data_IF_304531617462
#
_entry.id   IF_304531617462
#
_cell.length_a   1.000
_cell.length_b   1.000
_cell.length_c   1.000
_cell.angle_alpha   90.00
_cell.angle_beta   90.00
_cell.angle_gamma   90.00
#
_symmetry.space_group_name_H-M   'P 1'
#
loop_
_entity.id
_entity.type
_entity.pdbx_description
1 polymer ?
#
# COMPACT_ATOMS: atom_id res chain seq x y z
N UNK A 1 23.29 -1.90 17.07
CA UNK A 1 22.64 -3.71 17.73
C UNK A 1 22.95 -4.71 16.99
N UNK A 2 23.50 -4.47 15.26
CA UNK A 2 24.14 -5.80 15.45
C UNK A 2 25.40 -6.13 15.89
N UNK A 3 26.47 -5.62 15.86
CA UNK A 3 27.55 -5.24 16.23
C UNK A 3 27.45 -5.47 17.95
N UNK A 4 26.41 -4.40 18.96
CA UNK A 4 26.84 -4.48 20.28
C UNK A 4 26.32 -5.96 20.58
N UNK A 5 25.30 -6.36 20.18
CA UNK A 5 24.34 -6.99 20.80
C UNK A 5 24.24 -8.68 20.16
N UNK A 6 24.87 -8.67 18.48
CA UNK A 6 24.95 -9.82 18.01
C UNK A 6 23.80 -10.43 17.71
N UNK A 7 22.71 -9.73 17.97
CA UNK A 7 21.26 -10.34 17.84
C UNK A 7 20.95 -9.88 15.90
N UNK A 8 20.42 -10.74 15.36
CA UNK A 8 20.05 -10.58 13.73
C UNK A 8 18.60 -9.64 14.03
N UNK A 9 18.63 -8.98 12.84
CA UNK A 9 17.93 -7.73 12.39
C UNK A 9 17.35 -7.49 11.52
N UNK A 10 15.72 -7.56 10.66
CA UNK A 10 16.03 -7.09 9.51
C UNK A 10 14.90 -5.81 9.31
N UNK A 11 15.11 -4.57 8.40
CA UNK A 11 14.14 -4.33 8.20
C UNK A 11 13.39 -4.26 7.07
N UNK A 12 12.08 -4.61 7.20
CA UNK A 12 10.78 -5.02 6.53
C UNK A 12 10.73 -3.83 6.30
N UNK A 13 10.40 -3.62 4.61
CA UNK A 13 9.90 -2.38 3.72
C UNK A 13 8.96 -2.78 2.73
N UNK A 14 8.25 -2.03 2.70
CA UNK A 14 7.41 -2.28 1.30
C UNK A 14 7.87 -2.64 -0.01
N UNK A 15 7.01 -3.70 -0.97
CA UNK A 15 7.87 -3.77 -2.43
C UNK A 15 9.01 -2.66 -3.28
N UNK A 16 7.27 -1.39 -3.11
CA UNK A 16 7.80 -0.92 -3.87
C UNK A 16 9.08 0.05 -3.17
N UNK A 17 9.58 -0.20 -2.18
CA UNK A 17 10.80 0.46 -2.43
C UNK A 17 12.01 -0.17 -2.60
N UNK A 18 11.95 -1.58 -3.42
CA UNK A 18 13.42 -2.37 -3.63
C UNK A 18 12.97 -2.09 -5.46
N UNK A 19 14.09 -2.29 -6.26
CA UNK A 19 14.36 -2.56 -7.73
C UNK A 19 13.58 -4.12 -7.51
N UNK A 20 12.97 -3.98 -8.76
CA UNK A 20 12.23 -5.36 -9.72
C UNK A 20 13.40 -5.22 -10.92
N UNK A 21 14.18 -6.44 -10.65
CA UNK A 21 15.54 -7.27 -11.71
C UNK A 21 14.58 -7.44 -12.49
N UNK A 22 13.73 -8.40 -12.77
CA UNK A 22 12.94 -8.52 -13.74
C UNK A 22 12.69 -6.97 -15.38
N UNK A 23 11.66 -6.26 -14.45
CA UNK A 23 11.05 -4.74 -14.57
C UNK A 23 12.64 -3.84 -15.27
N UNK A 24 13.60 -3.90 -13.91
CA UNK A 24 14.99 -3.02 -14.84
C UNK A 24 15.46 -3.58 -16.33
N UNK A 25 15.65 -5.27 -15.92
CA UNK A 25 16.26 -5.63 -17.21
C UNK A 25 15.38 -5.59 -18.72
N UNK A 26 14.15 -5.14 -18.56
CA UNK A 26 13.34 -4.92 -19.92
C UNK A 26 14.01 -3.34 -20.08
N UNK A 27 13.97 -2.71 -19.09
CA UNK A 27 14.55 -0.84 -19.72
C UNK A 27 15.88 -1.03 -20.25
N UNK A 28 16.69 -2.24 -20.13
CA UNK A 28 17.87 -2.31 -20.28
C UNK A 28 18.04 -2.67 -22.17
N UNK A 29 16.64 -3.31 -22.54
CA UNK A 29 16.59 -3.95 -24.09
C UNK A 29 16.09 -2.79 -24.99
N UNK A 30 15.01 -2.04 -24.26
CA UNK A 30 14.48 -0.08 -24.81
C UNK A 30 15.73 0.43 -25.88
N UNK A 31 15.48 1.13 -26.68
CA UNK A 31 16.20 2.18 -26.92
C UNK A 31 15.78 3.47 -26.60
N UNK A 32 16.70 4.17 -25.86
CA UNK A 32 16.37 5.26 -25.24
C UNK A 32 17.75 6.41 -25.82
N UNK A 33 16.78 7.28 -26.36
CA UNK A 33 17.69 8.40 -26.56
C UNK A 33 17.86 9.63 -26.02
N UNK A 34 17.75 9.23 -24.44
CA UNK A 34 18.24 10.27 -23.78
C UNK A 34 18.90 9.79 -22.99
N UNK A 35 20.62 10.51 -22.88
CA UNK A 35 21.42 10.27 -22.75
C UNK A 35 21.38 10.52 -21.07
N UNK A 36 20.96 11.19 -20.49
CA UNK A 36 20.54 11.64 -19.18
C UNK A 36 20.01 10.18 -18.12
N UNK A 37 19.08 9.63 -18.52
CA UNK A 37 18.48 8.28 -18.32
C UNK A 37 19.32 7.06 -18.50
N UNK A 38 20.10 7.15 -19.68
CA UNK A 38 20.71 6.29 -19.56
C UNK A 38 22.12 6.07 -18.71
N UNK A 39 22.38 7.35 -18.28
CA UNK A 39 23.27 7.35 -17.65
C UNK A 39 22.70 6.88 -16.40
N UNK A 40 21.68 6.97 -15.76
CA UNK A 40 21.47 6.86 -14.48
C UNK A 40 20.83 5.79 -14.36
N UNK A 41 20.64 4.84 -15.47
CA UNK A 41 20.56 3.49 -15.88
C UNK A 41 22.24 2.48 -15.71
N UNK A 42 23.09 3.23 -16.07
CA UNK A 42 25.00 2.53 -15.73
C UNK A 42 24.65 3.26 -14.32
N UNK A 43 24.10 4.42 -13.46
CA UNK A 43 24.56 4.03 -12.18
C UNK A 43 23.53 2.76 -11.43
N UNK A 44 22.63 2.57 -11.73
CA UNK A 44 21.82 1.74 -11.08
C UNK A 44 22.67 0.37 -11.30
N UNK A 45 23.61 0.01 -12.33
CA UNK A 45 24.12 -0.67 -12.72
C UNK A 45 25.45 -1.13 -11.90
N UNK A 46 25.64 -0.03 -11.47
CA UNK A 46 27.22 0.29 -10.72
C UNK A 46 26.58 -0.29 -9.36
N UNK A 47 25.56 0.75 -8.77
CA UNK A 47 24.75 0.27 -7.47
C UNK A 47 24.36 -1.00 -7.08
N UNK A 48 23.70 -1.91 -8.21
CA UNK A 48 23.81 -3.57 -8.29
C UNK A 48 24.59 -4.29 -7.73
N UNK A 49 25.72 -3.81 -8.38
CA UNK A 49 27.13 -4.50 -7.91
C UNK A 49 27.39 -4.56 -6.21
N UNK A 50 26.78 -2.95 -5.36
CA UNK A 50 27.26 -3.03 -4.47
C UNK A 50 26.61 -3.39 -3.23
N UNK A 51 24.77 -2.99 -4.10
CA UNK A 51 23.49 -3.74 -2.85
C UNK A 51 24.01 -4.27 -2.22
N UNK A 52 23.21 -4.80 -1.25
CA UNK A 52 23.01 -5.96 -0.53
C UNK A 52 21.02 -6.10 -0.31
N UNK A 53 20.58 -4.88 -0.24
CA UNK A 53 19.23 -4.93 -0.15
C UNK A 53 18.50 -4.74 -1.27
N UNK A 54 18.67 -3.80 -2.20
CA UNK A 54 18.14 -3.67 -3.31
C UNK A 54 16.76 -2.59 -2.89
N UNK A 55 17.26 -1.69 -1.66
CA UNK A 55 16.38 -0.13 -1.83
C UNK A 55 16.93 0.42 -2.17
N UNK A 56 15.73 1.12 -3.28
CA UNK A 56 15.70 1.71 -4.17
C UNK A 56 15.89 3.55 -3.25
N UNK A 57 16.08 3.40 -2.08
CA UNK A 57 16.42 4.61 -1.31
C UNK A 57 18.00 4.72 -1.02
N UNK A 58 18.39 3.79 -1.19
CA UNK A 58 20.45 3.81 -1.46
C UNK A 58 20.45 4.78 -2.51
N UNK A 59 19.69 5.02 -3.53
CA UNK A 59 19.98 5.69 -4.68
C UNK A 59 19.13 7.32 -4.90
N UNK A 60 20.63 7.79 -4.61
CA UNK A 60 20.13 9.21 -4.92
C UNK A 60 19.32 10.20 -6.25
N UNK A 61 18.56 10.96 -6.45
CA UNK A 61 18.49 11.23 -7.68
C UNK A 61 17.11 11.13 -8.28
N UNK A 62 16.67 9.99 -6.98
CA UNK A 62 15.15 9.35 -7.69
C UNK A 62 14.21 10.02 -8.14
N UNK A 63 14.22 11.39 -7.52
CA UNK A 63 13.13 12.38 -8.03
C UNK A 63 13.18 12.61 -9.46
N UNK A 64 14.08 12.93 -10.13
CA UNK A 64 14.46 13.30 -11.37
C UNK A 64 13.97 12.28 -12.56
N UNK A 65 13.66 11.09 -11.80
CA UNK A 65 13.54 10.09 -12.90
C UNK A 65 12.32 9.44 -12.28
N UNK A 66 11.58 10.14 -11.78
CA UNK A 66 10.38 9.30 -11.11
C UNK A 66 9.67 8.61 -11.70
N UNK A 67 9.22 8.96 -13.12
CA UNK A 67 8.63 7.84 -14.09
C UNK A 67 8.95 6.39 -14.38
N UNK A 68 10.41 6.78 -14.53
CA UNK A 68 11.31 5.68 -14.30
C UNK A 68 11.11 4.81 -13.51
N UNK A 69 11.45 5.45 -12.34
CA UNK A 69 11.60 4.65 -11.15
C UNK A 69 10.53 4.02 -10.95
N UNK A 70 8.95 4.53 -11.14
CA UNK A 70 8.02 3.88 -10.66
C UNK A 70 8.07 2.69 -12.00
N UNK A 71 8.48 2.66 -12.92
CA UNK A 71 8.40 1.27 -13.88
C UNK A 71 9.44 0.05 -13.59
N UNK A 72 10.65 0.68 -12.60
CA UNK A 72 11.32 -0.44 -12.05
C UNK A 72 10.86 -0.90 -10.54
N UNK A 73 10.35 -0.12 -9.90
CA UNK A 73 9.69 -0.34 -8.61
C UNK A 73 9.17 -2.37 -8.76
N UNK A 74 9.24 -2.38 -7.78
CA UNK A 74 8.92 -3.96 -7.39
C UNK A 74 7.13 -3.72 -6.64
N UNK A 75 6.23 -4.47 -7.80
CA UNK A 75 4.92 -4.24 -7.32
C UNK A 75 4.67 -5.51 -6.03
N UNK A 76 5.44 -6.35 -5.64
CA UNK A 76 4.74 -7.27 -4.78
C UNK A 76 4.42 -8.64 -5.09
N UNK A 77 4.58 -8.56 -7.12
CA UNK A 77 4.41 -9.84 -7.44
C UNK A 77 5.83 -10.22 -8.14
N UNK A 78 6.02 -11.61 -8.17
CA UNK A 78 7.22 -12.36 -8.67
C UNK A 78 7.23 -13.58 -9.12
N UNK A 79 7.23 -13.86 -10.46
CA UNK A 79 6.84 -15.17 -11.01
C UNK A 79 8.04 -16.00 -10.61
N UNK A 80 7.77 -17.22 -10.40
CA UNK A 80 8.87 -18.24 -10.35
C UNK A 80 9.74 -19.16 -11.11
N UNK A 81 8.81 -18.59 -12.54
CA UNK A 81 9.61 -18.48 -13.22
C UNK A 81 10.57 -17.58 -14.51
N UNK A 82 10.43 -16.27 -13.13
CA UNK A 82 11.92 -15.30 -13.20
C UNK A 82 12.60 -15.87 -13.63
N UNK A 83 13.84 -15.47 -14.35
CA UNK A 83 15.18 -15.09 -14.45
C UNK A 83 15.82 -15.19 -12.95
N UNK A 84 15.67 -13.92 -12.57
CA UNK A 84 16.03 -12.97 -11.25
C UNK A 84 15.51 -13.93 -10.12
N UNK A 85 14.39 -14.82 -10.16
CA UNK A 85 13.84 -15.32 -8.87
C UNK A 85 14.32 -15.48 -7.43
N UNK A 86 15.70 -16.30 -8.40
CA UNK A 86 16.23 -16.09 -6.45
C UNK A 86 17.19 -15.17 -6.15
N UNK A 87 17.33 -14.12 -6.82
CA UNK A 87 17.99 -12.82 -6.63
C UNK A 87 17.56 -11.92 -6.22
N UNK A 88 16.35 -12.12 -6.35
CA UNK A 88 15.26 -10.99 -6.00
C UNK A 88 15.36 -10.32 -4.89
N UNK A 89 15.26 -8.88 -4.33
CA UNK A 89 15.59 -8.25 -3.27
C UNK A 89 14.50 -8.55 -2.34
N UNK A 90 13.00 -8.40 -2.96
CA UNK A 90 12.33 -8.11 -2.27
C UNK A 90 11.94 -9.45 -1.32
N UNK A 91 12.00 -10.66 -2.34
CA UNK A 91 11.73 -12.12 -2.09
C UNK A 91 12.91 -12.45 -0.57
N UNK A 92 14.20 -12.23 -1.44
CA UNK A 92 15.04 -12.79 -0.23
C UNK A 92 14.84 -11.70 1.19
N UNK A 93 14.28 -10.14 1.17
CA UNK A 93 13.80 -9.85 2.73
C UNK A 93 12.67 -10.10 3.27
N UNK A 94 11.50 -11.17 2.52
CA UNK A 94 10.68 -11.62 3.09
C UNK A 94 10.91 -12.94 3.67
N UNK A 95 12.04 -13.60 3.38
CA UNK A 95 12.79 -14.97 3.72
C UNK A 95 13.77 -14.57 4.84
N UNK A 96 14.63 -13.56 4.93
CA UNK A 96 14.88 -13.37 5.85
C UNK A 96 14.19 -12.41 7.60
N UNK A 97 12.72 -11.90 6.96
CA UNK A 97 12.69 -11.19 7.58
C UNK A 97 11.65 -12.57 9.07
N UNK A 98 11.60 -13.72 8.43
CA UNK A 98 11.02 -14.73 8.97
C UNK A 98 12.32 -15.48 10.20
N UNK A 99 13.05 -15.38 9.57
CA UNK A 99 14.43 -16.09 10.22
C UNK A 99 15.21 -15.10 11.58
N UNK A 100 14.58 -13.37 11.37
CA UNK A 100 15.27 -12.74 11.95
C UNK A 100 14.80 -12.84 13.43
N UNK A 101 15.57 -11.96 14.72
CA UNK A 101 15.20 -12.10 15.64
C UNK A 101 14.18 -10.38 15.91
N UNK A 102 14.60 -9.59 15.32
CA UNK A 102 14.11 -8.05 15.39
C UNK A 102 14.04 -7.74 13.75
N UNK A 103 12.53 -7.38 13.85
CA UNK A 103 12.02 -7.22 12.76
C UNK A 103 12.04 -4.81 12.75
N UNK A 104 12.57 -4.35 12.09
CA UNK A 104 11.74 -2.93 11.86
C UNK A 104 10.91 -2.82 10.90
N UNK A 105 10.00 -1.87 11.13
CA UNK A 105 8.65 -2.07 9.47
C UNK A 105 7.91 -0.33 10.20
N UNK A 106 7.64 0.18 9.50
CA UNK A 106 6.98 1.45 9.63
C UNK A 106 5.27 0.61 9.88
N UNK A 107 4.19 1.30 10.71
CA UNK A 107 3.42 1.31 10.72
C UNK A 107 2.19 1.05 9.83
N UNK A 108 2.18 1.39 8.61
CA UNK A 108 1.56 0.91 7.29
C UNK A 108 1.42 -0.09 6.80
N UNK A 109 3.18 -0.87 6.68
CA UNK A 109 3.89 -1.70 5.90
C UNK A 109 2.97 -2.73 6.77
N UNK A 110 3.59 -2.58 8.26
CA UNK A 110 3.13 -3.34 9.56
C UNK A 110 1.27 -4.65 9.31
N UNK A 111 0.43 -3.16 8.85
CA UNK A 111 -0.83 -3.24 8.96
C UNK A 111 -0.81 -4.22 7.72
N UNK A 112 -0.25 -4.11 6.41
CA UNK A 112 -1.03 -4.78 5.53
C UNK A 112 -0.14 -5.88 5.40
N UNK A 113 1.04 -6.10 6.19
CA UNK A 113 1.74 -7.45 6.25
C UNK A 113 0.73 -8.30 7.61
N UNK A 114 0.13 -7.60 8.51
CA UNK A 114 -0.41 -8.66 9.74
C UNK A 114 -1.67 -9.14 8.97
N UNK A 115 -2.41 -8.34 7.49
CA UNK A 115 -3.87 -8.60 7.04
C UNK A 115 -3.48 -10.06 6.64
N UNK A 116 -2.59 -9.72 6.03
CA UNK A 116 -1.99 -10.86 4.91
C UNK A 116 -1.29 -12.03 5.61
N UNK A 117 -0.74 -12.24 7.11
CA UNK A 117 0.47 -13.02 7.82
C UNK A 117 0.36 -12.72 9.28
N UNK A 118 -1.14 -13.10 9.69
CA UNK A 118 -0.68 -12.45 11.54
C UNK A 118 0.20 -13.05 12.14
N UNK A 119 0.98 -14.66 11.26
CA UNK A 119 2.10 -15.24 11.85
C UNK A 119 3.33 -14.21 12.42
N UNK A 120 3.19 -13.37 11.53
CA UNK A 120 4.59 -12.95 11.50
C UNK A 120 4.53 -12.17 12.91
N UNK A 121 3.80 -11.79 13.86
CA UNK A 121 4.08 -11.30 15.10
C UNK A 121 4.06 -12.33 16.19
N UNK A 122 4.06 -13.50 16.10
CA UNK A 122 3.33 -14.69 16.47
C UNK A 122 4.67 -15.06 17.33
N UNK A 123 4.07 -15.23 18.96
CA UNK A 123 5.44 -15.08 19.71
C UNK A 123 6.29 -14.11 19.78
N UNK A 124 5.98 -13.19 19.39
CA UNK A 124 6.89 -12.24 19.83
C UNK A 124 6.41 -11.04 20.64
N UNK A 125 7.48 -10.13 20.79
CA UNK A 125 6.78 -8.82 21.50
C UNK A 125 6.20 -7.71 20.13
N UNK A 126 5.89 -7.01 19.88
CA UNK A 126 5.37 -5.94 19.03
C UNK A 126 5.86 -4.56 19.83
N UNK A 127 6.61 -4.24 19.38
CA UNK A 127 6.96 -2.42 19.79
C UNK A 127 6.22 -1.87 18.74
N UNK A 128 5.60 -0.73 19.44
CA UNK A 128 4.78 0.41 18.37
C UNK A 128 5.58 1.27 19.12
N UNK A 129 6.41 2.06 18.20
CA UNK A 129 6.71 3.33 18.64
C UNK A 129 6.16 4.32 17.88
N UNK A 130 6.15 6.03 18.70
CA UNK A 130 4.94 6.89 18.26
C UNK A 130 3.86 6.40 18.13
N UNK A 131 3.18 5.56 18.88
CA UNK A 131 2.06 4.69 19.06
C UNK A 131 0.85 5.85 18.07
N UNK A 132 0.81 7.14 18.59
CA UNK A 132 -0.29 7.73 17.95
C UNK A 132 -0.24 7.87 16.58
N UNK A 133 0.59 7.77 15.88
CA UNK A 133 0.98 7.88 14.74
C UNK A 133 -0.11 6.51 14.02
N UNK A 134 -0.11 5.43 15.14
CA UNK A 134 -0.53 4.30 14.40
C UNK A 134 -1.95 4.30 14.35
N UNK A 135 -2.50 5.02 14.87
CA UNK A 135 -3.52 5.82 14.38
C UNK A 135 -4.35 6.43 13.07
N UNK A 136 -3.49 7.20 12.64
CA UNK A 136 -3.81 7.78 11.64
C UNK A 136 -3.02 6.62 10.14
N UNK A 137 -1.98 5.31 10.58
CA UNK A 137 -2.42 4.33 9.69
C UNK A 137 -3.40 3.13 9.84
N UNK A 138 -4.16 3.44 10.81
CA UNK A 138 -5.39 2.65 10.99
C UNK A 138 -6.35 3.42 10.05
N UNK A 139 -6.44 4.35 10.30
CA UNK A 139 -7.70 5.12 9.41
C UNK A 139 -7.37 4.88 7.81
N UNK A 140 -5.89 5.34 7.57
CA UNK A 140 -5.66 5.32 6.53
C UNK A 140 -5.64 3.68 5.78
N UNK A 141 -5.61 2.89 6.56
CA UNK A 141 -6.02 1.43 5.99
C UNK A 141 -7.28 0.92 6.13
N UNK A 142 -8.13 1.63 6.88
CA UNK A 142 -9.38 1.51 6.87
C UNK A 142 -10.31 1.83 5.60
N UNK A 143 -9.61 2.55 4.99
CA UNK A 143 -10.18 3.34 3.75
C UNK A 143 -9.05 3.83 2.34
N UNK A 144 -9.66 3.47 1.39
CA UNK A 144 -9.19 4.03 0.06
C UNK A 144 -9.96 5.03 -1.06
N UNK A 145 -9.33 5.89 -1.31
CA UNK A 145 -9.68 6.34 -2.21
C UNK A 145 -9.06 6.69 -3.68
N UNK A 146 -9.70 7.30 -4.63
CA UNK A 146 -9.03 6.96 -5.71
C UNK A 146 -9.85 8.41 -6.66
N UNK A 147 -9.23 8.76 -7.76
CA UNK A 147 -9.61 10.05 -8.61
C UNK A 147 -10.44 9.45 -9.82
N UNK A 148 -11.71 9.69 -9.75
CA UNK A 148 -12.57 9.58 -10.28
C UNK A 148 -11.93 9.97 -12.34
N UNK A 149 -11.29 11.02 -12.37
CA UNK A 149 -10.78 11.42 -13.41
C UNK A 149 -9.75 10.46 -13.85
N UNK A 150 -8.34 10.02 -12.83
CA UNK A 150 -7.30 9.62 -13.06
C UNK A 150 -7.82 7.78 -13.60
N UNK A 151 -9.00 7.58 -12.84
CA UNK A 151 -9.71 6.44 -13.24
C UNK A 151 -10.45 6.05 -14.71
N UNK A 152 -11.15 7.20 -15.06
CA UNK A 152 -12.10 7.05 -16.18
C UNK A 152 -10.27 7.27 -17.43
N UNK A 153 -9.43 7.94 -17.23
CA UNK A 153 -8.54 8.01 -18.11
C UNK A 153 -7.36 6.78 -18.77
N UNK A 154 -7.51 6.46 -16.96
CA UNK A 154 -6.57 4.43 -17.51
C UNK A 154 -7.80 3.43 -17.63
N UNK A 155 -9.29 3.71 -17.76
CA UNK A 155 -10.01 3.11 -18.31
C UNK A 155 -10.21 2.67 -19.72
N UNK A 156 -10.17 4.37 -20.06
CA UNK A 156 -9.89 4.42 -21.49
C UNK A 156 -8.80 4.38 -22.11
N UNK A 157 -7.35 4.08 -21.51
CA UNK A 157 -6.64 3.46 -22.18
C UNK A 157 -6.41 2.79 -22.48
N UNK A 158 -7.31 1.39 -21.75
CA UNK A 158 -6.93 0.16 -21.81
C UNK A 158 -8.27 -0.54 -22.94
N UNK A 159 -8.99 0.09 -22.69
CA UNK A 159 -10.19 0.03 -24.04
C UNK A 159 -9.62 0.35 -25.26
N UNK A 160 -8.63 1.22 -25.67
CA UNK A 160 -8.33 1.56 -26.89
C UNK A 160 -7.42 0.43 -27.06
N UNK A 161 -6.03 -0.06 -26.28
CA UNK A 161 -5.17 -0.84 -26.26
C UNK A 161 -5.54 -2.43 -26.00
N UNK A 162 -6.83 -2.48 -25.32
CA UNK A 162 -6.95 -3.94 -25.32
C UNK A 162 -7.65 -5.00 -26.78
N UNK A 163 -7.08 -6.31 -26.53
CA UNK A 163 -7.24 -6.52 -27.68
C UNK A 163 -8.57 -7.71 -28.03
N UNK A 164 -8.39 -8.30 -27.13
CA UNK A 164 -9.39 -9.05 -26.63
C UNK A 164 -11.03 -8.58 -26.86
N UNK A 165 -11.84 -9.05 -27.60
CA UNK A 165 -13.55 -8.06 -27.50
C UNK A 165 -13.96 -8.73 -26.09
N UNK A 166 -14.06 -9.41 -25.45
CA UNK A 166 -14.46 -9.79 -24.72
C UNK A 166 -14.46 -8.98 -23.27
N UNK A 167 -12.60 -8.79 -23.05
CA UNK A 167 -12.11 -8.02 -22.14
C UNK A 167 -12.64 -6.93 -21.74
N UNK A 168 -12.44 -6.25 -23.88
CA UNK A 168 -12.90 -4.80 -24.04
C UNK A 168 -14.50 -4.47 -23.17
N UNK A 169 -15.48 -5.40 -23.96
CA UNK A 169 -16.63 -4.95 -23.51
C UNK A 169 -16.72 -5.01 -22.27
N UNK A 170 -16.15 -5.90 -21.10
CA UNK A 170 -16.22 -5.86 -19.51
C UNK A 170 -15.53 -4.19 -19.42
N UNK A 171 -14.32 -3.74 -20.13
CA UNK A 171 -13.93 -2.79 -19.92
C UNK A 171 -15.08 -1.33 -20.23
N UNK A 172 -15.37 -1.37 -21.16
CA UNK A 172 -16.62 -0.60 -21.88
C UNK A 172 -17.49 -0.65 -20.76
N UNK A 173 -18.15 -1.39 -20.23
CA UNK A 173 -19.41 -1.68 -19.05
C UNK A 173 -19.03 -1.28 -17.74
N UNK A 174 -17.54 -1.81 -17.42
CA UNK A 174 -17.02 -0.80 -16.13
C UNK A 174 -17.02 1.06 -16.09
N UNK A 175 -16.14 1.14 -17.22
CA UNK A 175 -16.69 2.26 -17.75
C UNK A 175 -18.03 3.41 -17.83
N UNK A 176 -18.63 2.48 -18.21
CA UNK A 176 -20.68 3.08 -18.28
C UNK A 176 -21.17 3.13 -17.22
N UNK A 177 -20.93 2.09 -16.09
CA UNK A 177 -21.08 2.35 -14.95
C UNK A 177 -20.74 3.17 -13.94
N UNK A 178 -19.68 3.94 -14.10
CA UNK A 178 -18.77 4.46 -13.46
C UNK A 178 -19.10 5.94 -13.85
N UNK A 179 -19.57 6.43 -15.15
CA UNK A 179 -19.96 7.37 -15.82
C UNK A 179 -21.43 7.36 -15.54
N UNK A 180 -22.44 6.32 -14.81
CA UNK A 180 -23.51 6.60 -14.17
C UNK A 180 -23.65 6.69 -13.10
N UNK A 181 -22.59 6.61 -12.56
CA UNK A 181 -22.23 7.28 -10.91
C UNK A 181 -22.13 8.56 -10.92
N UNK A 182 -21.25 8.98 -12.03
CA UNK A 182 -21.37 10.98 -11.73
C UNK A 182 -22.24 11.55 -12.24
N UNK A 183 -23.23 11.04 -13.37
CA UNK A 183 -24.21 11.58 -13.89
C UNK A 183 -25.06 11.63 -12.42
N UNK A 184 -25.25 10.73 -11.43
CA UNK A 184 -26.46 10.14 -10.89
C UNK A 184 -25.96 11.36 -9.56
N UNK A 185 -24.64 11.48 -9.07
CA UNK A 185 -24.31 12.51 -8.69
C UNK A 185 -24.64 13.78 -8.34
N UNK A 186 -24.30 14.42 -9.98
CA UNK A 186 -24.45 15.52 -10.39
C UNK A 186 -25.99 15.78 -10.49
N UNK A 187 -26.96 14.94 -10.70
CA UNK A 187 -28.23 14.97 -10.29
C UNK A 187 -29.02 15.37 -8.91
N UNK A 188 -28.07 14.85 -8.27
CA UNK A 188 -28.58 14.25 -6.49
C UNK A 188 -27.98 15.23 -5.91
N UNK A 189 -26.29 15.78 -5.24
CA UNK A 189 -25.74 16.36 -4.30
C UNK A 189 -24.39 16.21 -4.73
N UNK A 190 -23.75 16.59 -3.02
CA UNK A 190 -22.39 16.34 -3.23
C UNK A 190 -22.05 14.83 -2.41
N UNK A 191 -22.58 13.89 -2.45
CA UNK A 191 -22.09 12.55 -1.92
C UNK A 191 -22.87 11.64 -2.74
N UNK A 192 -22.52 10.42 -3.03
CA UNK A 192 -23.62 9.35 -3.76
C UNK A 192 -23.45 7.68 -2.90
N UNK A 193 -23.69 7.59 -2.18
CA UNK A 193 -23.62 5.80 -1.90
C UNK A 193 -23.96 5.19 -2.53
N UNK A 194 -22.90 3.76 -3.14
CA UNK A 194 -22.89 2.77 -4.34
C UNK A 194 -24.05 1.76 -3.24
N UNK A 195 -24.84 1.32 -3.57
CA UNK A 195 -25.52 -0.05 -3.30
C UNK A 195 -25.15 -1.61 -3.58
N UNK A 196 -25.49 -2.15 -3.24
CA UNK A 196 -24.59 -3.47 -3.30
C UNK A 196 -24.24 -4.18 -4.36
N UNK A 197 -25.87 -3.82 -5.47
CA UNK A 197 -25.95 -4.48 -6.32
C UNK A 197 -24.80 -4.03 -7.29
N UNK A 198 -24.44 -2.35 -7.52
CA UNK A 198 -23.66 -1.81 -8.21
C UNK A 198 -22.25 -2.28 -7.53
N UNK A 199 -22.06 -2.58 -6.26
CA UNK A 199 -20.27 -2.86 -5.75
C UNK A 199 -20.47 -4.34 -6.56
N UNK A 200 -21.17 -5.55 -6.19
CA UNK A 200 -20.91 -6.62 -6.53
C UNK A 200 -20.83 -6.56 -8.19
N UNK A 201 -21.54 -5.97 -9.06
CA UNK A 201 -21.55 -5.55 -10.67
C UNK A 201 -19.61 -5.27 -10.98
N UNK A 202 -19.70 -4.27 -10.36
CA UNK A 202 -18.41 -3.69 -10.47
C UNK A 202 -17.21 -4.96 -9.83
N UNK A 203 -17.04 -5.37 -9.00
CA UNK A 203 -16.24 -6.66 -8.71
C UNK A 203 -16.25 -7.17 -9.56
N UNK A 204 -17.37 -7.80 -10.23
CA UNK A 204 -17.29 -9.15 -10.84
C UNK A 204 -16.85 -8.47 -11.90
N UNK A 205 -16.90 -7.53 -12.94
CA UNK A 205 -16.16 -7.28 -13.35
C UNK A 205 -14.85 -6.93 -13.47
N UNK A 206 -14.60 -6.51 -12.62
CA UNK A 206 -12.99 -6.00 -12.09
C UNK A 206 -12.33 -7.46 -11.78
N UNK A 207 -13.03 -8.63 -11.54
CA UNK A 207 -12.16 -9.61 -11.80
C UNK A 207 -12.28 -10.99 -12.82
N UNK A 208 -13.34 -10.62 -14.10
CA UNK A 208 -13.02 -11.60 -14.80
C UNK A 208 -11.98 -10.65 -15.68
N UNK A 209 -11.69 -9.00 -15.46
CA UNK A 209 -10.26 -8.15 -16.21
C UNK A 209 -9.08 -9.19 -14.99
N UNK A 210 -8.37 -9.44 -15.61
CA UNK A 210 -6.60 -9.89 -15.19
C UNK A 210 -5.65 -8.83 -15.89
N UNK A 211 -6.03 -7.16 -15.12
CA UNK A 211 -5.27 -6.50 -16.22
C UNK A 211 -4.58 -5.86 -14.71
N UNK A 212 -3.14 -5.57 -15.44
CA UNK A 212 -2.22 -5.09 -13.75
C UNK A 212 -2.27 -4.02 -13.89
N UNK A 213 -2.78 -3.23 -14.67
CA UNK A 213 -3.27 -1.28 -15.09
C UNK A 213 -4.29 -0.65 -14.32
N UNK A 214 -5.25 -1.82 -13.78
CA UNK A 214 -6.13 -1.10 -12.92
C UNK A 214 -6.13 -1.63 -11.42
N UNK A 215 -4.86 -1.71 -10.75
CA UNK A 215 -4.52 -2.35 -10.04
C UNK A 215 -5.17 -1.18 -8.58
N UNK A 216 -5.15 -0.03 -9.02
CA UNK A 216 -5.66 1.15 -7.50
C UNK A 216 -7.22 0.94 -7.88
N UNK A 217 -8.24 0.66 -8.96
CA UNK A 217 -9.42 0.06 -9.00
C UNK A 217 -9.95 -1.14 -7.96
N UNK A 218 -9.00 -2.27 -8.96
CA UNK A 218 -8.94 -3.25 -8.26
C UNK A 218 -8.83 -3.38 -6.53
N UNK A 219 -8.01 -3.08 -5.75
CA UNK A 219 -7.90 -1.79 -4.24
C UNK A 219 -8.95 -1.30 -3.88
N UNK A 220 -9.31 -0.03 -4.82
CA UNK A 220 -10.36 -0.13 -3.62
C UNK A 220 -11.87 -1.01 -4.00
N UNK A 221 -12.06 -1.43 -4.57
CA UNK A 221 -13.49 -2.70 -4.55
C UNK A 221 -12.50 -4.10 -3.81
N UNK A 222 -11.83 -4.11 -3.16
CA UNK A 222 -11.62 -5.04 -2.67
C UNK A 222 -12.12 -5.45 -1.15
N UNK A 223 -12.45 -7.02 -1.10
CA UNK A 223 -13.36 -7.22 0.02
C UNK A 223 -13.50 -6.98 1.02
N UNK A 224 -12.73 -6.38 1.52
CA UNK A 224 -12.27 -5.79 3.05
C UNK A 224 -12.91 -4.48 3.19
N UNK A 225 -13.55 -3.99 1.99
CA UNK A 225 -13.83 -2.93 2.02
C UNK A 225 -15.84 -3.08 1.73
N UNK A 226 -16.24 -2.21 3.00
CA UNK A 226 -18.20 -2.33 2.77
C UNK A 226 -18.91 -1.48 2.00
N UNK A 227 -18.28 -0.50 3.15
CA UNK A 227 -19.04 1.26 2.03
C UNK A 227 -18.65 1.82 0.91
N UNK A 228 -19.24 2.33 0.06
CA UNK A 228 -18.53 3.44 -1.50
C UNK A 228 -19.47 4.30 -1.27
N UNK A 229 -18.48 5.17 -1.42
CA UNK A 229 -19.09 6.35 -1.70
C UNK A 229 -18.37 7.46 -3.12
N UNK A 230 -19.20 8.01 -3.54
CA UNK A 230 -18.62 9.20 -4.35
C UNK A 230 -18.95 10.37 -3.93
N UNK A 231 -17.68 11.29 -3.92
CA UNK A 231 -18.12 12.79 -3.61
C UNK A 231 -17.28 13.90 -4.36
N UNK A 232 -17.76 14.86 -3.83
CA UNK A 232 -16.81 16.09 -4.52
C UNK A 232 -15.68 16.60 -3.10
N UNK A 233 -14.86 16.64 -3.62
CA UNK A 233 -13.72 17.39 -2.34
C UNK A 233 -13.02 18.52 -3.03
N UNK A 234 -12.97 19.32 -1.82
CA UNK A 234 -12.56 20.29 -2.37
C UNK A 234 -10.75 20.19 -2.09
N UNK A 235 -9.99 20.32 -3.47
CA UNK A 235 -8.87 20.34 -3.32
C UNK A 235 -8.01 21.64 -3.78
N UNK A 236 -7.05 22.78 -2.88
CA UNK A 236 -6.48 23.64 -2.86
C UNK A 236 -7.54 24.69 -3.88
N UNK A 237 -7.59 24.88 -5.45
CA UNK A 237 -8.20 25.61 -6.00
C UNK A 237 -9.56 24.72 -7.13
N UNK A 238 -9.86 23.65 -7.02
CA UNK A 238 -10.12 22.63 -7.92
C UNK A 238 -10.77 21.95 -6.74
N UNK A 239 -12.29 21.39 -7.63
CA UNK A 239 -13.62 20.98 -7.26
C UNK A 239 -12.99 19.61 -7.70
N UNK A 240 -12.42 18.20 -7.10
CA UNK A 240 -12.20 16.96 -7.50
C UNK A 240 -13.24 15.84 -6.80
N UNK A 241 -13.86 14.93 -8.19
CA UNK A 241 -14.66 14.21 -7.71
C UNK A 241 -13.62 12.16 -7.23
N UNK A 242 -13.75 12.05 -6.49
CA UNK A 242 -13.41 11.00 -5.50
C UNK A 242 -14.54 10.02 -5.59
N UNK A 243 -13.84 9.01 -5.97
CA UNK A 243 -14.08 7.22 -5.10
C UNK A 243 -14.14 6.77 -4.18
N UNK A 244 -14.36 6.51 -3.39
CA UNK A 244 -13.86 5.90 -2.00
C UNK A 244 -14.93 4.85 -2.12
N UNK A 245 -13.95 4.15 -0.68
CA UNK A 245 -14.16 3.01 0.31
C UNK A 245 -13.61 3.02 1.68
N UNK A 246 -14.57 2.45 1.98
CA UNK A 246 -14.18 1.70 3.48
C UNK A 246 -14.80 0.75 4.38
N UNK A 247 -14.23 0.86 5.74
CA UNK A 247 -15.23 -0.40 6.57
C UNK A 247 -16.33 0.34 7.37
N UNK A 248 -17.00 -0.45 7.63
CA UNK A 248 -18.38 0.08 8.30
C UNK A 248 -18.43 0.39 9.66
N UNK A 249 -16.49 -0.46 10.48
CA UNK A 249 -16.23 0.08 11.75
C UNK A 249 -14.88 0.47 11.66
N UNK A 250 -14.43 0.72 12.48
CA UNK A 250 -13.08 1.47 13.16
C UNK A 250 -12.33 0.41 13.32
N UNK A 251 -11.17 -0.13 12.23
CA UNK A 251 -10.38 -0.99 12.49
C UNK A 251 -9.76 -1.26 14.11
N UNK A 252 -9.57 -1.91 15.24
CA UNK A 252 -8.85 -2.00 16.37
C UNK A 252 -7.58 -3.02 15.42
N UNK A 253 -6.48 -2.42 16.41
CA UNK A 253 -5.19 -3.09 15.77
C UNK A 253 -5.20 -4.46 16.41
N UNK A 254 -6.16 -4.89 17.77
CA UNK A 254 -6.24 -5.99 17.75
C UNK A 254 -6.53 -7.03 17.25
N UNK A 255 -7.58 -6.26 16.03
CA UNK A 255 -7.82 -7.42 14.70
C UNK A 255 -6.73 -7.84 13.90
N UNK A 256 -5.71 -7.61 14.30
CA UNK A 256 -4.80 -7.57 13.21
C UNK A 256 -3.51 -9.05 14.11
N UNK A 257 -3.74 -8.26 15.38
CA UNK A 257 -2.65 -9.36 16.49
C UNK A 257 -3.05 -10.59 17.03
N UNK A 258 -2.55 -11.80 16.88
CA UNK A 258 -2.69 -12.71 17.29
C UNK A 258 -3.07 -12.77 19.11
N UNK A 259 -3.90 -13.49 19.79
CA UNK A 259 -3.83 -12.96 21.45
C UNK A 259 -2.69 -13.24 22.25
N UNK A 260 -1.61 -14.13 21.83
CA UNK A 260 -0.24 -14.27 22.19
C UNK A 260 1.20 -13.49 21.67
N UNK A 261 0.66 -12.38 21.16
CA UNK A 261 1.70 -11.12 20.96
C UNK A 261 1.35 -10.43 21.94
N UNK A 262 2.54 -10.10 22.70
CA UNK A 262 2.86 -9.02 23.76
C UNK A 262 2.69 -7.38 22.94
N UNK A 263 2.35 -6.63 23.06
CA UNK A 263 2.33 -5.29 22.80
C UNK A 263 2.83 -4.12 23.37
N UNK A 264 3.94 -3.53 23.03
CA UNK A 264 4.39 -2.56 24.06
C UNK A 264 4.28 -1.71 23.21
N UNK A 265 3.23 -0.21 23.54
CA UNK A 265 3.20 0.69 22.85
C UNK A 265 3.89 2.35 23.41
N UNK A 266 4.65 2.62 22.80
CA UNK A 266 5.45 4.18 23.07
C UNK A 266 4.93 5.05 22.68
N UNK A 267 5.11 6.07 23.25
CA UNK A 267 4.40 7.58 22.97
C UNK A 267 4.47 9.01 24.00
N UNK A 268 5.24 9.96 23.59
CA UNK A 268 5.06 11.17 24.49
C UNK A 268 3.59 11.66 24.57
N UNK A 269 2.76 11.09 23.82
CA UNK A 269 1.44 11.47 23.62
C UNK A 269 0.77 10.31 23.84
N UNK A 270 0.46 9.50 25.26
CA UNK A 270 -0.35 8.21 25.58
C UNK A 270 -1.87 8.92 26.20
N UNK A 271 -1.79 9.36 27.11
CA UNK A 271 -2.81 10.13 27.28
C UNK A 271 -2.96 11.61 27.25
N UNK A 272 -4.43 11.58 26.59
CA UNK A 272 -4.85 13.22 26.03
C UNK A 272 -5.62 13.49 27.09
N UNK A 273 -6.52 12.80 28.12
CA UNK A 273 -6.73 13.35 29.54
C UNK A 273 -6.47 11.86 30.63
N UNK A 274 -6.79 12.51 31.56
CA UNK A 274 -7.43 11.38 32.56
C UNK A 274 -8.54 10.23 32.40
N UNK A 275 -9.34 10.24 31.67
CA UNK A 275 -10.18 9.21 30.89
C UNK A 275 -10.20 9.07 29.20
N UNK A 276 -9.50 9.63 28.23
CA UNK A 276 -9.40 9.44 26.86
C UNK A 276 -7.99 9.63 27.11
N UNK A 277 -7.42 7.96 26.84
CA UNK A 277 -6.08 7.29 26.22
C UNK A 277 -5.78 6.82 24.74
N UNK A 278 -4.57 6.45 24.16
CA UNK A 278 -4.57 6.21 23.18
C UNK A 278 -5.06 4.69 23.12
N UNK A 279 -4.91 3.98 23.92
CA UNK A 279 -5.54 2.62 24.10
C UNK A 279 -6.58 2.39 23.58
N UNK A 280 -7.67 3.23 24.55
CA UNK A 280 -9.06 3.42 24.22
C UNK A 280 -9.58 3.76 22.76
N UNK A 281 -8.53 4.62 22.31
CA UNK A 281 -8.85 5.24 20.96
C UNK A 281 -8.22 3.89 19.83
N UNK A 282 -7.41 3.36 19.92
CA UNK A 282 -7.18 2.07 19.30
C UNK A 282 -7.60 0.90 19.42
N UNK A 283 -9.00 0.60 20.40
CA UNK A 283 -9.92 -0.44 20.55
C UNK A 283 -8.77 -1.21 21.66
N UNK A 284 -7.78 -0.79 21.91
CA UNK A 284 -6.94 -1.80 23.06
C UNK A 284 -7.95 -2.24 24.70
N UNK A 285 -8.61 -2.58 25.25
CA UNK A 285 -9.46 -3.23 25.87
C UNK A 285 -8.89 -3.44 27.11
N UNK A 286 -7.68 -4.42 27.17
CA UNK A 286 -6.87 -4.53 28.18
C UNK A 286 -5.51 -4.60 28.28
N UNK A 287 -4.89 -3.53 29.12
CA UNK A 287 -3.50 -2.51 28.68
C UNK A 287 -3.52 -2.31 29.99
N UNK A 288 -1.92 -2.39 30.19
CA UNK A 288 -1.22 -1.73 31.59
C UNK A 288 -0.94 -0.40 31.60
N UNK A 289 -0.92 0.87 31.81
CA UNK A 289 -0.24 2.04 31.39
C UNK A 289 0.97 2.13 32.59
N UNK A 290 2.07 2.54 32.42
CA UNK A 290 2.75 2.88 32.51
C UNK A 290 3.71 4.65 32.61
N UNK A 291 3.14 5.14 33.52
CA UNK A 291 3.49 6.68 33.36
C UNK A 291 4.41 7.22 34.16
N UNK A 292 5.31 7.92 33.54
CA UNK A 292 6.78 8.74 34.29
C UNK A 292 6.04 9.90 34.63
N UNK A 293 5.70 10.54 35.61
CA UNK A 293 6.02 11.97 35.95
C UNK A 293 6.98 12.58 35.92
N UNK A 294 7.21 13.08 34.28
CA UNK A 294 8.36 14.11 34.82
C UNK A 294 8.30 15.61 35.11
N UNK A 295 8.73 15.89 36.59
CA UNK A 295 7.99 17.23 37.08
C UNK A 295 9.41 17.85 36.41
N UNK A 296 8.88 18.89 35.39
CA UNK A 296 10.41 20.00 35.01
C UNK A 296 10.01 21.09 35.73
#
# INVERSE_FOLDING_TARGET
>A
IKETFQISFHSLKSPQNYLKLDAFYQTLHELEENRLLNRFKMQLLVWLTQTQTGDLNEVGQLHRYANFVHRIRHDGNLSKKSLFYREDFWRKGQEYAKSSRVLLTNHAYLLTRLEDDPSLVENRVLVVDEAQKLYFSLEQFSRASLSMADCMVELQREIETEKSLLKRRILESLQFELNALVKRLDDGGRKLELDGEQVQKIRQDLFELDVPKLSSLKELFHSRYQVFWLDRIQEESHQVLRLHSGRDTLVSIQDFIPESTRVLMVSATLAISRKVNLAAILGVTNYQFLGTEINF
#
